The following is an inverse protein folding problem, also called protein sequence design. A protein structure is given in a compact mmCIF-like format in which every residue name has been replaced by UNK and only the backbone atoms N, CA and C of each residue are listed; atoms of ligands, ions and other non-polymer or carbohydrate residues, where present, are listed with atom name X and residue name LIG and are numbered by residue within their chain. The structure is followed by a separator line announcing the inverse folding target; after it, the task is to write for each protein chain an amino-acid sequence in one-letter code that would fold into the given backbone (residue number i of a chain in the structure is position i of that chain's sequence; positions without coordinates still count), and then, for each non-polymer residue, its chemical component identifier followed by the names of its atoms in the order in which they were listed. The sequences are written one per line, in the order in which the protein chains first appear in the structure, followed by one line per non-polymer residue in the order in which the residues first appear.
data_IF_398964421055
#
_entry.id   IF_398964421055
#
_cell.length_a   1.000
_cell.length_b   1.000
_cell.length_c   1.000
_cell.angle_alpha   90.00
_cell.angle_beta   90.00
_cell.angle_gamma   90.00
#
_symmetry.space_group_name_H-M   'P 1'
#
loop_
_entity.id
_entity.type
_entity.pdbx_description
1 polymer ?
#
# COMPACT_ATOMS: atom_id res chain seq x y z
N UNK A 1 16.06 -14.12 -36.31
CA UNK A 1 16.15 -12.84 -35.83
C UNK A 1 14.47 -12.37 -35.49
N UNK A 2 14.23 -12.57 -34.11
CA UNK A 2 12.66 -12.12 -33.83
C UNK A 2 12.57 -10.90 -33.14
N UNK A 3 12.46 -10.14 -33.84
CA UNK A 3 11.92 -8.63 -32.87
C UNK A 3 11.31 -8.78 -31.41
N UNK A 4 11.87 -8.35 -30.42
CA UNK A 4 10.74 -8.29 -28.82
C UNK A 4 9.85 -7.55 -29.43
N UNK A 5 8.54 -8.52 -28.81
CA UNK A 5 7.42 -8.36 -28.47
C UNK A 5 7.00 -6.42 -28.02
N UNK A 6 7.97 -6.61 -26.74
CA UNK A 6 7.88 -5.37 -26.63
C UNK A 6 9.10 -4.32 -26.61
N UNK A 7 9.64 -3.19 -26.92
CA UNK A 7 10.27 -2.76 -27.51
C UNK A 7 11.09 -2.41 -26.57
N UNK A 8 12.30 -2.27 -26.33
CA UNK A 8 13.71 -2.87 -25.24
C UNK A 8 13.49 -1.21 -24.60
N UNK A 9 13.05 -0.10 -25.34
CA UNK A 9 12.77 1.56 -24.49
C UNK A 9 12.14 1.11 -23.53
N UNK A 10 10.68 0.16 -23.65
CA UNK A 10 10.01 0.22 -22.48
C UNK A 10 10.09 -0.78 -21.45
N UNK A 11 10.66 -2.30 -21.59
CA UNK A 11 10.93 -2.89 -21.21
C UNK A 11 12.35 -3.13 -20.05
N UNK A 12 12.97 -2.06 -20.28
CA UNK A 12 14.11 -1.93 -19.48
C UNK A 12 13.72 -0.48 -18.44
N UNK A 13 13.09 0.18 -18.65
CA UNK A 13 12.44 0.94 -17.73
C UNK A 13 11.59 0.16 -16.81
N UNK A 14 11.18 -0.67 -17.25
CA UNK A 14 10.14 -1.51 -16.49
C UNK A 14 10.98 -2.56 -15.35
N UNK A 15 11.77 -3.13 -15.83
CA UNK A 15 12.96 -4.04 -15.06
C UNK A 15 13.86 -3.38 -14.15
N UNK A 16 14.36 -1.66 -14.85
CA UNK A 16 15.28 -1.20 -13.57
C UNK A 16 13.79 -0.77 -12.41
N UNK A 17 12.54 -0.46 -12.94
CA UNK A 17 11.46 -0.25 -11.88
C UNK A 17 11.46 -1.59 -10.80
N UNK A 18 11.44 -2.62 -11.45
CA UNK A 18 11.31 -4.21 -10.89
C UNK A 18 12.58 -4.27 -9.67
N UNK A 19 13.45 -3.62 -10.48
CA UNK A 19 14.80 -3.98 -9.64
C UNK A 19 14.41 -2.72 -8.45
N UNK A 20 14.49 -2.22 -8.51
CA UNK A 20 14.52 -0.99 -7.18
C UNK A 20 13.24 -1.54 -6.41
N UNK A 21 12.13 -1.87 -6.53
CA UNK A 21 10.97 -1.97 -5.71
C UNK A 21 11.68 -3.38 -5.03
N UNK A 22 12.30 -4.59 -6.02
CA UNK A 22 12.79 -5.52 -5.04
C UNK A 22 14.00 -5.10 -4.21
N UNK A 23 14.92 -3.92 -4.36
CA UNK A 23 16.20 -3.61 -3.79
C UNK A 23 15.05 -2.90 -2.02
N UNK A 24 14.32 -2.01 -2.27
CA UNK A 24 13.60 -1.52 -1.21
C UNK A 24 13.04 -2.49 -0.63
N UNK A 25 12.31 -3.67 -0.85
CA UNK A 25 12.13 -4.46 -0.28
C UNK A 25 12.86 -5.12 0.51
N UNK A 26 13.86 -5.49 0.19
CA UNK A 26 14.63 -6.16 1.05
C UNK A 26 15.45 -5.53 2.00
N UNK A 27 15.59 -3.77 1.71
CA UNK A 27 16.20 -3.33 2.86
C UNK A 27 14.83 -3.04 3.76
N UNK A 28 13.65 -3.18 3.44
CA UNK A 28 12.98 -2.49 4.43
C UNK A 28 11.96 -3.55 5.30
N UNK A 29 11.99 -4.25 4.12
CA UNK A 29 10.48 -5.63 4.82
C UNK A 29 11.13 -6.74 4.32
N UNK A 30 12.31 -7.16 5.37
CA UNK A 30 12.85 -8.93 5.16
C UNK A 30 12.75 -9.16 6.16
N UNK A 31 11.71 -8.83 7.30
CA UNK A 31 12.10 -9.49 8.83
C UNK A 31 11.49 -10.68 9.17
N UNK A 32 10.27 -11.00 8.57
CA UNK A 32 9.13 -12.09 8.65
C UNK A 32 9.53 -12.65 7.81
N UNK A 33 9.17 -14.37 7.99
CA UNK A 33 9.12 -15.69 6.80
C UNK A 33 8.45 -15.28 5.93
N UNK A 34 6.90 -14.35 6.17
CA UNK A 34 6.14 -14.26 5.31
C UNK A 34 6.79 -13.38 3.89
N UNK A 35 7.52 -12.16 4.40
CA UNK A 35 8.29 -11.54 3.69
C UNK A 35 9.22 -12.13 2.84
N UNK A 36 10.06 -12.79 3.48
CA UNK A 36 11.11 -13.28 2.75
C UNK A 36 10.49 -14.16 1.90
N UNK A 37 9.41 -15.27 1.62
CA UNK A 37 9.16 -15.97 0.77
C UNK A 37 8.61 -15.13 -0.62
N UNK A 38 7.64 -14.04 -0.31
CA UNK A 38 7.30 -12.85 -1.20
C UNK A 38 8.57 -12.76 -1.86
N UNK A 39 9.34 -12.07 -1.00
CA UNK A 39 10.53 -11.55 -1.41
C UNK A 39 11.64 -12.34 -2.64
N UNK A 40 11.92 -13.46 -2.19
CA UNK A 40 11.88 -14.88 -2.86
C UNK A 40 11.35 -14.88 -4.39
N UNK A 41 9.77 -14.95 -4.18
CA UNK A 41 9.18 -15.54 -5.53
C UNK A 41 9.26 -14.30 -6.30
N UNK A 42 9.58 -12.59 -5.93
CA UNK A 42 9.86 -11.44 -6.38
C UNK A 42 11.35 -11.52 -7.57
N UNK A 43 12.15 -12.25 -6.55
CA UNK A 43 13.63 -12.33 -7.07
C UNK A 43 13.51 -13.29 -8.18
N UNK A 44 13.05 -14.51 -8.26
CA UNK A 44 13.16 -15.36 -9.31
C UNK A 44 12.48 -14.75 -10.03
N UNK A 45 11.60 -14.29 -10.22
CA UNK A 45 10.33 -13.54 -11.04
C UNK A 45 10.90 -12.66 -11.98
N UNK A 46 11.71 -11.39 -11.34
CA UNK A 46 12.57 -10.88 -12.18
C UNK A 46 14.15 -11.29 -12.82
N UNK A 47 14.56 -12.48 -11.95
CA UNK A 47 15.71 -13.74 -12.75
C UNK A 47 15.14 -13.58 -14.28
N UNK A 48 13.89 -14.51 -14.50
CA UNK A 48 13.16 -15.18 -15.17
C UNK A 48 13.39 -13.99 -16.35
N UNK A 49 12.29 -12.71 -16.05
CA UNK A 49 12.10 -11.89 -16.93
C UNK A 49 13.78 -11.29 -17.56
N UNK A 50 14.85 -11.14 -16.39
CA UNK A 50 16.04 -10.76 -17.51
C UNK A 50 16.27 -11.87 -18.41
N UNK A 51 16.44 -13.38 -17.79
CA UNK A 51 16.71 -13.99 -18.73
C UNK A 51 16.02 -14.15 -20.14
N UNK A 52 14.71 -13.48 -20.08
CA UNK A 52 13.83 -13.58 -21.00
C UNK A 52 14.14 -12.46 -22.44
N UNK A 53 15.26 -11.76 -21.32
CA UNK A 53 15.14 -10.12 -22.54
C UNK A 53 16.04 -10.38 -23.64
N UNK A 54 15.83 -10.61 -24.97
CA UNK A 54 16.70 -10.09 -25.69
C UNK A 54 18.13 -10.05 -25.95
N UNK A 55 18.73 -8.71 -25.58
CA UNK A 55 20.29 -8.11 -25.35
C UNK A 55 20.86 -9.43 -24.04
N UNK A 56 20.18 -9.75 -23.07
CA UNK A 56 20.77 -10.77 -22.17
C UNK A 56 20.64 -12.31 -22.89
N UNK A 57 19.96 -12.68 -23.78
CA UNK A 57 19.77 -13.77 -24.38
C UNK A 57 21.05 -14.04 -25.54
N UNK A 58 21.04 -12.86 -26.29
CA UNK A 58 22.32 -12.30 -27.48
C UNK A 58 23.69 -12.22 -26.66
N UNK A 59 23.86 -11.84 -25.10
CA UNK A 59 25.09 -12.12 -24.47
C UNK A 59 25.66 -13.83 -24.28
N UNK A 60 24.45 -13.89 -23.78
CA UNK A 60 24.98 -15.69 -23.23
C UNK A 60 24.91 -16.34 -24.41
N UNK A 61 24.49 -16.33 -25.86
CA UNK A 61 24.82 -16.82 -26.77
C UNK A 61 25.90 -16.40 -27.61
N UNK A 62 26.11 -14.68 -27.46
CA UNK A 62 27.63 -14.18 -28.18
C UNK A 62 28.76 -14.95 -27.43
N UNK A 63 28.45 -15.41 -25.50
CA UNK A 63 29.79 -15.73 -24.86
C UNK A 63 29.92 -17.29 -24.97
N UNK A 64 28.89 -18.09 -26.15
CA UNK A 64 29.17 -19.69 -26.03
C UNK A 64 28.96 -20.31 -24.81
N UNK A 65 28.24 -19.52 -23.60
CA UNK A 65 27.81 -20.45 -22.54
C UNK A 65 26.37 -20.92 -22.71
N UNK A 66 25.64 -20.66 -23.70
CA UNK A 66 24.06 -21.71 -23.99
C UNK A 66 23.99 -20.85 -24.89
N UNK A 67 22.78 -22.01 -25.68
CA UNK A 67 21.98 -21.75 -26.73
C UNK A 67 20.98 -20.94 -27.11
N UNK A 68 19.89 -20.35 -27.51
CA UNK A 68 19.29 -19.55 -27.64
C UNK A 68 17.67 -20.04 -26.52
N UNK A 69 17.44 -21.48 -27.53
CA UNK A 69 16.66 -22.51 -27.01
C UNK A 69 17.26 -22.77 -25.18
N UNK A 70 18.09 -22.67 -25.10
CA UNK A 70 18.43 -23.25 -23.79
C UNK A 70 18.67 -21.99 -22.64
N UNK A 71 18.29 -21.28 -23.29
CA UNK A 71 18.33 -19.57 -21.64
C UNK A 71 17.08 -19.36 -21.86
N UNK A 72 16.46 -19.34 -22.84
CA UNK A 72 14.77 -19.57 -22.91
C UNK A 72 14.06 -20.84 -21.61
N UNK A 73 14.74 -21.80 -22.08
CA UNK A 73 14.23 -23.20 -21.05
C UNK A 73 14.51 -22.73 -19.41
N UNK A 74 16.20 -22.14 -19.44
CA UNK A 74 16.23 -21.80 -18.01
C UNK A 74 15.24 -20.50 -17.71
N UNK A 75 14.97 -19.32 -18.41
CA UNK A 75 13.85 -18.51 -18.00
C UNK A 75 13.01 -19.39 -17.40
N UNK A 76 12.20 -19.99 -17.85
CA UNK A 76 11.09 -21.19 -17.86
C UNK A 76 11.29 -21.70 -16.79
N UNK A 77 12.67 -22.49 -16.52
CA UNK A 77 12.09 -22.98 -15.24
C UNK A 77 12.52 -22.50 -14.13
N UNK A 78 13.32 -21.18 -14.22
CA UNK A 78 13.09 -20.08 -13.39
C UNK A 78 11.48 -19.31 -12.70
N UNK A 79 11.05 -20.01 -13.85
CA UNK A 79 9.39 -18.45 -13.43
C UNK A 79 9.10 -19.86 -13.01
N UNK A 80 8.79 -20.94 -13.71
CA UNK A 80 7.94 -22.15 -12.73
C UNK A 80 8.41 -22.78 -11.29
N UNK A 81 10.19 -22.48 -10.77
CA UNK A 81 10.29 -22.39 -9.74
C UNK A 81 9.92 -21.05 -8.93
N UNK A 82 9.72 -20.33 -9.44
CA UNK A 82 9.00 -19.09 -8.59
C UNK A 82 7.34 -19.17 -7.70
N UNK A 83 6.91 -20.28 -8.77
CA UNK A 83 5.59 -20.86 -8.07
C UNK A 83 5.61 -21.42 -6.49
N UNK A 84 7.14 -22.50 -6.34
CA UNK A 84 6.85 -22.84 -5.18
C UNK A 84 7.12 -21.93 -4.24
N UNK A 85 7.79 -20.61 -4.33
CA UNK A 85 8.34 -19.71 -3.16
C UNK A 85 6.89 -18.97 -3.12
N UNK A 86 6.33 -18.97 -4.16
CA UNK A 86 4.67 -18.09 -3.99
C UNK A 86 3.98 -19.01 -3.41
N UNK A 87 3.56 -20.37 -3.17
CA UNK A 87 3.36 -21.19 -2.67
C UNK A 87 3.77 -21.41 -1.20
N UNK A 88 4.63 -20.91 -0.70
CA UNK A 88 5.39 -20.74 0.74
C UNK A 88 4.80 -19.39 1.38
N UNK A 89 4.51 -19.08 0.41
CA UNK A 89 3.73 -17.40 1.02
C UNK A 89 2.33 -17.53 1.15
N UNK A 90 1.36 -18.45 0.12
CA UNK A 90 0.00 -18.49 0.18
C UNK A 90 -0.36 -19.15 1.89
N UNK A 91 0.75 -20.08 1.64
CA UNK A 91 0.77 -21.28 2.97
C UNK A 91 0.73 -20.48 4.29
N UNK A 92 1.55 -19.66 4.11
CA UNK A 92 1.42 -18.76 5.82
C UNK A 92 0.17 -17.97 5.52
N UNK A 93 -0.09 -16.98 4.69
CA UNK A 93 -1.17 -16.62 4.31
C UNK A 93 -2.55 -17.25 4.49
N UNK A 94 -2.22 -18.55 4.61
CA UNK A 94 -3.84 -18.85 5.24
C UNK A 94 -3.93 -19.64 6.70
N UNK A 95 -2.91 -19.17 7.28
CA UNK A 95 -2.91 -19.27 8.88
C UNK A 95 -2.29 -20.05 9.41
N UNK A 96 -1.33 -20.60 8.68
CA UNK A 96 -0.42 -22.22 9.00
C UNK A 96 0.86 -21.28 10.12
N UNK A 97 1.52 -22.21 10.56
CA UNK A 97 2.11 -21.74 11.73
C UNK A 97 3.80 -21.94 10.86
N UNK A 98 4.94 -21.17 11.34
CA UNK A 98 5.91 -21.23 10.37
C UNK A 98 6.96 -21.99 10.57
N UNK A 99 6.60 -23.13 11.82
CA UNK A 99 7.69 -23.98 11.54
C UNK A 99 6.88 -25.62 10.66
N UNK A 100 5.06 -25.41 9.98
CA UNK A 100 4.82 -26.71 9.45
C UNK A 100 4.94 -25.83 8.12
N UNK A 101 4.81 -24.59 7.55
CA UNK A 101 4.95 -24.01 6.66
C UNK A 101 6.57 -24.49 6.29
N UNK A 102 7.50 -24.30 6.61
CA UNK A 102 8.75 -24.59 6.11
C UNK A 102 8.84 -26.26 5.83
N UNK A 103 7.95 -27.06 6.67
CA UNK A 103 7.99 -28.52 6.12
C UNK A 103 7.31 -28.43 5.23
N UNK A 104 6.37 -28.58 5.01
CA UNK A 104 5.64 -28.55 3.65
C UNK A 104 6.18 -27.70 2.61
N UNK A 105 6.86 -26.76 2.69
CA UNK A 105 7.55 -25.87 1.24
C UNK A 105 8.69 -26.73 1.41
N UNK A 106 9.38 -27.01 2.49
CA UNK A 106 10.11 -28.16 1.27
C UNK A 106 9.91 -29.38 0.82
N UNK A 107 8.96 -29.90 0.78
CA UNK A 107 8.73 -31.07 -0.70
C UNK A 107 8.42 -30.25 -1.39
N UNK A 108 7.40 -29.20 -1.57
CA UNK A 108 7.36 -28.13 -2.62
C UNK A 108 8.48 -27.90 -3.68
N UNK A 109 10.02 -27.68 -2.84
CA UNK A 109 10.34 -26.76 -3.59
C UNK A 109 11.74 -28.02 -4.40
N UNK A 110 11.65 -29.22 -3.81
CA UNK A 110 11.86 -30.63 -4.15
C UNK A 110 11.03 -30.50 -5.39
N UNK A 111 9.78 -30.93 -5.28
CA UNK A 111 8.53 -31.07 -6.34
C UNK A 111 9.22 -30.10 -7.57
N UNK A 112 9.25 -28.80 -7.19
CA UNK A 112 9.72 -27.85 -8.35
C UNK A 112 10.72 -28.25 -8.89
N UNK A 113 12.27 -28.81 -8.27
CA UNK A 113 13.29 -29.06 -8.52
C UNK A 113 13.41 -29.94 -9.36
N UNK A 114 12.63 -31.03 -9.05
CA UNK A 114 12.57 -32.33 -10.11
C UNK A 114 11.55 -32.29 -11.36
N UNK A 115 10.78 -31.27 -11.44
CA UNK A 115 9.79 -30.33 -12.60
C UNK A 115 10.58 -29.84 -13.33
N UNK A 116 11.88 -28.47 -12.77
CA UNK A 116 12.59 -28.39 -13.37
C UNK A 116 13.18 -28.87 -14.12
N UNK A 117 14.02 -30.10 -13.48
CA UNK A 117 15.16 -31.26 -14.17
C UNK A 117 14.05 -32.10 -15.12
N UNK A 118 13.13 -32.63 -15.38
CA UNK A 118 12.36 -33.20 -16.37
C UNK A 118 12.25 -31.77 -17.02
N UNK A 119 11.96 -30.74 -17.18
CA UNK A 119 11.79 -29.67 -18.06
C UNK A 119 12.96 -29.54 -19.19
N UNK A 120 14.22 -29.95 -18.40
CA UNK A 120 15.73 -29.58 -18.81
C UNK A 120 16.15 -31.05 -19.37
N UNK A 121 15.51 -31.94 -18.90
CA UNK A 121 15.77 -33.36 -19.75
C UNK A 121 14.76 -33.60 -20.98
N UNK A 122 13.44 -33.72 -20.98
CA UNK A 122 12.21 -33.45 -21.64
C UNK A 122 12.70 -32.20 -22.98
N UNK A 123 12.85 -31.01 -22.45
CA UNK A 123 13.71 -29.87 -23.48
C UNK A 123 15.37 -30.63 -23.87
N UNK A 124 15.83 -31.58 -23.67
CA UNK A 124 17.13 -31.45 -24.90
C UNK A 124 16.90 -31.51 -25.88
N UNK A 125 15.88 -32.00 -26.34
CA UNK A 125 15.47 -32.42 -28.32
C UNK A 125 15.68 -31.49 -28.79
N UNK A 126 14.72 -30.20 -28.96
CA UNK A 126 14.42 -29.19 -28.42
C UNK A 126 16.15 -28.34 -28.90
N UNK A 127 16.64 -28.36 -28.09
CA UNK A 127 17.91 -27.74 -27.82
C UNK A 127 19.05 -28.41 -28.68
N UNK A 128 19.22 -29.33 -28.77
CA UNK A 128 19.98 -30.14 -30.45
C UNK A 128 19.30 -30.00 -31.54
N UNK A 129 17.72 -29.58 -31.74
CA UNK A 129 17.30 -29.51 -32.84
C UNK A 129 17.24 -27.89 -32.80
N UNK A 130 17.87 -26.79 -32.14
CA UNK A 130 18.05 -25.53 -32.46
C UNK A 130 16.24 -24.79 -32.54
N UNK A 131 15.21 -25.75 -32.34
CA UNK A 131 13.98 -25.40 -32.25
C UNK A 131 13.26 -24.82 -30.88
N UNK A 132 12.43 -23.68 -31.08
CA UNK A 132 12.03 -22.72 -29.85
C UNK A 132 10.69 -24.02 -29.04
N UNK A 133 10.78 -24.08 -28.21
CA UNK A 133 9.93 -25.02 -27.13
C UNK A 133 8.55 -24.60 -27.61
N UNK A 134 8.09 -23.44 -28.21
CA UNK A 134 6.53 -23.52 -28.76
C UNK A 134 6.47 -23.96 -29.96
N UNK A 135 7.68 -24.88 -30.79
CA UNK A 135 7.74 -24.88 -31.97
C UNK A 135 7.76 -26.41 -32.29
N UNK A 136 8.03 -26.97 -30.43
CA UNK A 136 8.35 -28.51 -30.47
C UNK A 136 7.05 -29.23 -31.13
N UNK A 137 7.32 -29.71 -31.62
CA UNK A 137 6.19 -31.30 -32.08
C UNK A 137 5.87 -32.26 -31.14
N UNK A 138 5.40 -33.09 -30.88
CA UNK A 138 5.61 -34.49 -30.34
C UNK A 138 4.90 -34.14 -28.66
N UNK A 139 4.68 -35.83 -27.72
CA UNK A 139 4.78 -35.78 -26.80
C UNK A 139 5.38 -35.40 -25.81
N UNK A 140 6.81 -35.18 -26.23
CA UNK A 140 8.10 -34.48 -25.27
C UNK A 140 7.52 -32.86 -24.87
N UNK A 141 6.58 -32.06 -26.36
CA UNK A 141 6.46 -30.64 -25.94
C UNK A 141 5.82 -30.95 -24.49
N UNK A 142 4.61 -32.10 -24.66
CA UNK A 142 3.35 -32.29 -23.55
C UNK A 142 3.76 -32.23 -22.21
N UNK A 143 5.14 -32.74 -21.74
CA UNK A 143 5.41 -33.54 -19.93
C UNK A 143 6.35 -31.90 -20.43
N UNK A 144 7.20 -30.97 -20.69
CA UNK A 144 7.92 -29.88 -21.36
C UNK A 144 6.89 -28.77 -20.76
N UNK A 145 5.67 -28.95 -20.80
CA UNK A 145 4.61 -28.16 -20.86
C UNK A 145 4.00 -28.38 -19.30
N UNK A 146 3.15 -29.67 -18.98
CA UNK A 146 3.11 -30.19 -17.95
C UNK A 146 3.89 -29.58 -16.94
N UNK A 147 5.30 -30.20 -16.97
CA UNK A 147 6.76 -29.63 -15.92
C UNK A 147 6.48 -28.20 -15.35
N UNK A 148 6.14 -27.35 -16.25
CA UNK A 148 6.39 -25.60 -16.37
C UNK A 148 4.64 -25.55 -15.81
N UNK A 149 4.05 -26.08 -15.85
CA UNK A 149 2.63 -25.96 -15.54
C UNK A 149 2.15 -25.89 -14.01
N UNK A 150 2.62 -27.03 -13.61
CA UNK A 150 2.53 -28.46 -12.61
C UNK A 150 2.38 -27.31 -11.33
N UNK A 151 3.24 -26.75 -11.01
CA UNK A 151 3.60 -25.86 -9.44
C UNK A 151 2.23 -24.37 -9.72
N UNK A 152 2.44 -24.19 -11.39
CA UNK A 152 0.88 -23.17 -11.37
C UNK A 152 -0.25 -23.46 -11.09
N UNK A 153 -0.48 -25.00 -11.21
CA UNK A 153 -2.06 -25.25 -10.97
C UNK A 153 -2.08 -25.42 -9.65
N UNK A 154 -0.77 -26.12 -8.62
CA UNK A 154 -0.98 -26.35 -7.79
C UNK A 154 -1.08 -24.95 -6.82
N UNK A 155 -0.59 -23.93 -6.89
CA UNK A 155 -0.47 -22.50 -6.49
C UNK A 155 -2.30 -22.12 -6.59
N UNK A 156 -2.80 -22.05 -8.24
CA UNK A 156 -4.10 -21.81 -8.30
C UNK A 156 -5.20 -22.50 -7.73
N UNK A 157 -4.85 -23.90 -7.29
CA UNK A 157 -5.77 -24.82 -6.64
C UNK A 157 -6.02 -24.30 -5.45
N UNK A 158 -4.70 -24.41 -4.62
CA UNK A 158 -4.53 -23.51 -3.61
C UNK A 158 -4.82 -22.53 -3.29
N UNK A 159 -5.12 -21.66 -3.75
CA UNK A 159 -5.66 -20.03 -3.70
C UNK A 159 -7.03 -20.36 -3.51
N UNK A 160 -7.53 -20.97 -4.63
CA UNK A 160 -8.77 -21.29 -5.12
C UNK A 160 -9.61 -21.83 -3.67
N UNK A 161 -8.83 -23.04 -3.49
CA UNK A 161 -9.38 -23.55 -1.95
C UNK A 161 -9.28 -22.56 -1.15
N UNK A 162 -8.27 -22.28 -0.55
CA UNK A 162 -8.31 -20.98 0.57
C UNK A 162 -9.46 -19.90 0.40
N UNK A 163 -9.45 -19.07 -1.02
CA UNK A 163 -10.44 -18.12 -1.33
C UNK A 163 -11.81 -18.82 -1.13
N UNK A 164 -12.47 -20.28 -1.39
CA UNK A 164 -13.62 -20.90 -1.10
C UNK A 164 -13.48 -21.05 -0.16
N UNK A 165 -12.89 -21.43 0.89
CA UNK A 165 -12.57 -21.93 2.79
C UNK A 165 -13.31 -20.29 3.16
N UNK A 166 -12.54 -19.14 3.41
CA UNK A 166 -12.90 -17.64 3.49
C UNK A 166 -13.85 -17.40 3.17
N UNK A 167 -14.25 -17.61 2.08
CA UNK A 167 -15.82 -16.95 1.64
C UNK A 167 -17.39 -17.94 2.65
N UNK A 168 -16.66 -19.19 2.84
CA UNK A 168 -17.56 -19.96 3.90
C UNK A 168 -17.45 -19.51 4.97
N UNK A 169 -16.90 -18.87 5.50
CA UNK A 169 -16.69 -18.15 7.25
C UNK A 169 -16.70 -16.61 7.41
N UNK A 170 -16.48 -16.31 6.13
CA UNK A 170 -16.37 -14.58 6.27
C UNK A 170 -17.91 -13.64 6.40
N UNK A 171 -18.03 -12.89 7.44
CA UNK A 171 -19.86 -11.97 7.48
C UNK A 171 -19.80 -10.73 6.82
N UNK A 172 -18.34 -10.16 6.65
CA UNK A 172 -18.13 -9.01 6.62
C UNK A 172 -17.72 -8.85 5.01
N UNK A 173 -18.69 -7.57 4.64
CA UNK A 173 -18.55 -7.74 3.03
C UNK A 173 -17.42 -7.15 2.70
N UNK A 174 -16.42 -6.29 2.85
CA UNK A 174 -15.36 -5.83 2.42
C UNK A 174 -13.98 -6.97 2.78
N UNK A 175 -14.20 -8.24 3.62
CA UNK A 175 -12.88 -9.45 3.41
C UNK A 175 -13.83 -9.96 2.29
N UNK A 176 -15.05 -10.25 2.39
CA UNK A 176 -16.06 -11.13 1.11
C UNK A 176 -14.91 -10.76 -0.22
N UNK A 177 -14.83 -9.11 -0.36
CA UNK A 177 -14.45 -8.91 -1.70
C UNK A 177 -13.04 -9.23 -1.87
N UNK A 178 -11.98 -9.06 -0.71
CA UNK A 178 -11.22 -9.54 -0.87
C UNK A 178 -11.11 -11.00 -1.11
N UNK A 179 -11.60 -11.92 -0.62
CA UNK A 179 -11.59 -13.25 -0.80
C UNK A 179 -12.11 -13.64 -2.34
N UNK A 180 -12.74 -12.76 -2.86
CA UNK A 180 -13.53 -12.98 -4.25
C UNK A 180 -12.47 -12.60 -5.33
N UNK A 181 -12.09 -11.59 -4.83
CA UNK A 181 -10.84 -11.31 -5.96
C UNK A 181 -9.78 -12.01 -5.82
N UNK A 182 -9.40 -12.80 -4.69
CA UNK A 182 -8.30 -13.99 -4.35
C UNK A 182 -8.93 -14.88 -5.53
N UNK A 183 -10.46 -15.40 -5.29
CA UNK A 183 -10.70 -16.56 -5.99
C UNK A 183 -10.45 -16.37 -7.56
N UNK A 184 -11.17 -15.35 -8.05
CA UNK A 184 -11.07 -14.76 -9.45
C UNK A 184 -9.60 -14.84 -9.93
N UNK A 185 -8.53 -14.60 -9.10
CA UNK A 185 -7.28 -14.68 -9.63
C UNK A 185 -6.97 -15.88 -9.82
N UNK A 186 -7.17 -16.82 -8.69
CA UNK A 186 -6.92 -18.24 -8.51
C UNK A 186 -7.26 -19.20 -10.06
N UNK A 187 -8.55 -18.89 -10.34
CA UNK A 187 -9.61 -19.64 -11.57
C UNK A 187 -8.84 -18.73 -13.05
N UNK A 188 -8.50 -17.58 -13.18
CA UNK A 188 -7.86 -17.16 -14.29
C UNK A 188 -6.54 -17.68 -14.27
N UNK A 189 -5.81 -18.43 -13.32
CA UNK A 189 -4.63 -18.53 -13.47
C UNK A 189 -4.56 -20.28 -14.18
N UNK A 190 -5.71 -20.90 -13.39
CA UNK A 190 -6.00 -22.16 -13.67
C UNK A 190 -6.64 -22.33 -15.16
N UNK A 191 -7.45 -20.83 -15.48
CA UNK A 191 -8.01 -21.19 -16.64
C UNK A 191 -7.14 -20.85 -17.71
N UNK A 192 -6.25 -19.84 -17.78
CA UNK A 192 -4.81 -20.08 -18.76
C UNK A 192 -3.93 -20.89 -18.78
N UNK A 193 -3.75 -21.81 -18.06
CA UNK A 193 -3.04 -23.35 -18.32
C UNK A 193 -3.88 -24.15 -18.52
N UNK A 194 -5.21 -24.30 -18.37
CA UNK A 194 -6.02 -25.07 -19.37
C UNK A 194 -6.57 -25.21 -20.09
N UNK A 195 -6.05 -23.48 -20.70
CA UNK A 195 -6.38 -22.74 -22.37
C UNK A 195 -5.04 -23.26 -22.75
N UNK A 196 -4.24 -23.01 -22.56
CA UNK A 196 -2.34 -23.31 -22.90
C UNK A 196 -2.45 -25.00 -23.25
N UNK A 197 -2.71 -26.05 -22.22
CA UNK A 197 -3.15 -27.12 -22.13
C UNK A 197 -4.03 -27.62 -23.69
N UNK A 198 -5.04 -27.06 -23.89
CA UNK A 198 -6.12 -27.49 -24.52
C UNK A 198 -5.80 -26.73 -26.00
N UNK A 199 -4.99 -26.05 -26.47
CA UNK A 199 -4.63 -25.37 -27.71
C UNK A 199 -3.45 -26.14 -28.20
N UNK A 200 -2.63 -26.35 -27.15
CA UNK A 200 -1.41 -27.69 -27.62
C UNK A 200 -1.94 -28.81 -27.99
N UNK A 201 -2.68 -29.19 -27.38
CA UNK A 201 -3.61 -30.44 -27.73
C UNK A 201 -3.87 -30.46 -28.83
N UNK A 202 -4.91 -29.30 -29.29
CA UNK A 202 -5.54 -29.62 -30.40
C UNK A 202 -4.24 -29.28 -32.03
N UNK A 203 -3.09 -28.50 -31.23
CA UNK A 203 -2.24 -28.45 -32.31
C UNK A 203 -1.34 -29.92 -32.71
N UNK A 204 -1.54 -30.87 -31.42
CA UNK A 204 -0.89 -32.19 -31.36
C UNK A 204 -1.70 -33.37 -32.18
N UNK A 205 -2.72 -33.11 -31.91
CA UNK A 205 -3.63 -33.39 -33.39
C UNK A 205 -3.78 -33.05 -34.50
N UNK A 206 -3.14 -32.04 -34.78
CA UNK A 206 -3.51 -31.50 -36.10
C UNK A 206 -4.50 -30.63 -36.05
N UNK A 207 -5.56 -30.31 -35.60
CA UNK A 207 -6.98 -29.83 -35.77
C UNK A 207 -6.36 -28.39 -35.67
N UNK A 208 -5.31 -27.51 -35.44
CA UNK A 208 -5.27 -25.98 -35.47
C UNK A 208 -3.58 -26.14 -35.67
N UNK A 209 -3.31 -24.94 -36.33
CA UNK A 209 -1.25 -24.57 -36.08
C UNK A 209 -1.76 -23.16 -35.22
N UNK A 210 -1.52 -23.31 -33.83
CA UNK A 210 -1.36 -21.99 -32.79
C UNK A 210 -0.52 -21.42 -32.61
N UNK A 211 1.08 -21.99 -33.05
CA UNK A 211 2.12 -22.10 -32.38
C UNK A 211 2.63 -20.31 -32.67
N UNK A 212 2.25 -20.00 -33.64
CA UNK A 212 2.82 -17.98 -33.53
C UNK A 212 1.98 -17.31 -32.78
N UNK A 213 1.00 -17.99 -32.46
CA UNK A 213 -0.52 -16.91 -31.74
C UNK A 213 0.30 -17.68 -30.26
N UNK A 214 0.58 -18.60 -29.71
CA UNK A 214 1.06 -19.17 -28.42
C UNK A 214 1.93 -18.16 -28.37
N UNK A 215 3.34 -18.22 -29.27
CA UNK A 215 4.70 -17.20 -29.01
C UNK A 215 3.90 -15.70 -28.71
N UNK A 216 3.08 -15.01 -29.46
CA UNK A 216 3.07 -13.57 -29.58
C UNK A 216 2.76 -13.67 -27.94
N UNK A 217 1.43 -13.94 -27.67
CA UNK A 217 0.65 -14.21 -26.59
C UNK A 217 1.65 -14.34 -25.31
N UNK A 218 1.92 -15.31 -25.51
CA UNK A 218 3.38 -15.98 -24.03
C UNK A 218 4.11 -14.77 -23.74
N UNK A 219 4.41 -14.07 -25.44
CA UNK A 219 5.62 -12.93 -24.76
C UNK A 219 5.27 -11.66 -24.23
N UNK A 220 3.86 -10.97 -24.98
CA UNK A 220 3.31 -9.99 -23.80
C UNK A 220 2.56 -10.67 -22.67
N UNK A 221 2.20 -11.54 -22.36
CA UNK A 221 1.07 -12.28 -21.38
C UNK A 221 2.25 -12.82 -20.27
N UNK A 222 3.30 -13.07 -20.28
CA UNK A 222 4.17 -13.50 -19.25
C UNK A 222 4.85 -12.17 -18.89
N UNK A 223 5.19 -11.52 -20.07
CA UNK A 223 5.76 -9.81 -19.63
C UNK A 223 4.47 -9.25 -17.70
N UNK A 224 3.63 -9.03 -18.66
CA UNK A 224 2.40 -8.11 -17.42
C UNK A 224 2.06 -8.92 -16.38
N UNK A 225 2.16 -10.50 -16.78
CA UNK A 225 1.73 -11.24 -15.45
C UNK A 225 2.79 -11.29 -14.14
N UNK A 226 4.30 -11.01 -15.02
CA UNK A 226 5.26 -11.27 -14.16
C UNK A 226 5.28 -9.46 -13.41
N UNK A 227 5.03 -8.69 -13.92
CA UNK A 227 5.18 -7.12 -13.68
C UNK A 227 3.61 -7.02 -12.59
N UNK A 228 3.05 -7.52 -12.64
CA UNK A 228 1.54 -7.44 -11.57
C UNK A 228 1.85 -7.56 -10.03
N UNK A 229 2.53 -8.67 -9.78
CA UNK A 229 3.48 -8.69 -8.77
C UNK A 229 4.28 -7.24 -7.99
N UNK A 230 4.96 -6.82 -8.89
CA UNK A 230 6.19 -6.10 -8.75
C UNK A 230 4.57 -4.69 -8.30
N UNK A 231 4.09 -4.46 -8.94
CA UNK A 231 2.89 -3.42 -8.53
C UNK A 231 2.66 -3.19 -7.07
N UNK A 232 1.84 -4.58 -7.03
CA UNK A 232 1.19 -4.95 -6.10
C UNK A 232 2.00 -4.59 -4.48
N UNK A 233 3.89 -5.34 -4.91
CA UNK A 233 4.56 -5.25 -3.95
C UNK A 233 5.14 -3.49 -3.88
N UNK A 234 5.18 -2.47 -4.85
CA UNK A 234 5.47 -1.52 -4.49
C UNK A 234 4.63 -0.28 -3.44
N UNK A 235 3.24 -1.14 -3.49
CA UNK A 235 2.32 -0.45 -2.69
C UNK A 235 2.72 -0.02 -1.42
N UNK A 236 2.90 -0.99 -0.21
CA UNK A 236 4.06 -0.68 1.14
C UNK A 236 5.37 0.35 1.15
N UNK A 237 6.24 -0.52 -0.07
CA UNK A 237 7.30 0.71 -0.16
C UNK A 237 7.05 1.88 -0.62
N UNK A 238 5.77 2.40 -1.27
CA UNK A 238 5.58 4.08 -1.83
C UNK A 238 4.77 4.46 -0.14
N UNK A 239 4.16 3.70 0.43
CA UNK A 239 3.56 4.44 1.81
C UNK A 239 4.41 4.57 2.95
N UNK A 240 5.51 3.83 2.75
CA UNK A 240 7.06 4.25 3.69
C UNK A 240 7.72 4.90 2.90
N UNK A 241 8.14 5.42 2.01
CA UNK A 241 8.37 6.17 1.21
C UNK A 241 7.79 7.68 1.70
N UNK A 242 6.52 7.38 1.34
CA UNK A 242 5.97 8.87 1.96
C UNK A 242 5.68 9.01 3.15
N UNK A 243 5.65 8.35 4.10
CA UNK A 243 6.20 8.20 5.63
C UNK A 243 7.26 8.60 5.73
N UNK A 244 8.82 8.42 5.12
CA UNK A 244 10.07 8.77 5.53
C UNK A 244 10.63 10.32 5.26
N UNK A 245 9.59 10.48 3.79
CA UNK A 245 9.50 11.87 3.33
C UNK A 245 8.77 12.98 4.16
N UNK A 246 7.79 12.50 5.25
CA UNK A 246 7.33 13.71 6.00
C UNK A 246 5.77 14.08 5.11
N UNK A 247 5.24 13.10 3.85
CA UNK A 247 4.05 13.30 3.13
C UNK A 247 3.03 12.54 3.78
N UNK A 248 3.65 12.15 4.49
CA UNK A 248 2.54 11.45 4.98
C UNK A 248 1.47 12.45 5.79
N UNK A 249 -0.02 11.75 5.71
CA UNK A 249 -1.27 12.59 5.97
C UNK A 249 -1.07 13.32 7.45
N UNK A 250 -0.45 12.16 8.33
CA UNK A 250 -0.23 11.91 9.93
C UNK A 250 0.80 12.93 10.35
N UNK A 251 1.85 13.00 10.23
CA UNK A 251 3.01 13.98 10.16
C UNK A 251 2.34 15.86 9.82
N UNK A 252 2.10 15.66 8.45
CA UNK A 252 1.20 16.95 8.16
C UNK A 252 0.46 17.47 9.18
N UNK A 253 -0.91 16.63 9.59
CA UNK A 253 -1.50 16.87 10.49
C UNK A 253 -1.42 17.10 12.13
N UNK A 254 -0.35 16.50 12.50
CA UNK A 254 0.85 16.56 13.85
C UNK A 254 1.36 18.22 13.53
N UNK A 255 2.23 18.06 12.50
CA UNK A 255 2.99 19.75 12.06
C UNK A 255 1.79 20.72 12.18
N UNK A 256 0.58 20.66 11.43
CA UNK A 256 -0.06 21.75 11.65
C UNK A 256 -1.00 22.27 13.11
N UNK A 257 -1.08 21.10 13.82
CA UNK A 257 -1.77 20.83 15.34
C UNK A 257 -0.78 21.67 16.20
N UNK A 258 0.31 21.57 15.95
CA UNK A 258 1.42 22.16 16.99
C UNK A 258 0.90 23.44 17.64
N UNK A 259 0.86 24.25 16.48
CA UNK A 259 0.90 25.57 17.32
C UNK A 259 -0.44 25.74 18.33
N UNK A 260 -1.72 25.53 17.82
CA UNK A 260 -2.75 25.61 18.98
C UNK A 260 -2.43 24.45 19.94
N UNK A 261 -1.36 23.10 19.48
CA UNK A 261 -1.62 22.59 21.01
C UNK A 261 -0.39 22.85 21.96
N UNK A 262 1.10 23.84 21.46
CA UNK A 262 1.34 24.91 22.29
C UNK A 262 0.83 26.01 22.77
N UNK A 263 0.07 26.64 22.59
CA UNK A 263 -1.12 28.02 23.06
C UNK A 263 -1.97 27.30 23.73
N UNK A 264 -2.28 25.71 23.60
CA UNK A 264 -2.99 25.23 24.75
C UNK A 264 -2.37 25.19 25.77
N UNK A 265 -1.14 24.79 25.53
CA UNK A 265 -0.20 24.31 26.73
C UNK A 265 -0.17 25.18 27.54
N UNK A 266 -0.13 26.18 27.03
CA UNK A 266 0.55 27.86 27.96
C UNK A 266 -0.78 28.20 28.66
N UNK A 267 -2.06 28.15 28.43
CA UNK A 267 -3.17 28.76 28.88
C UNK A 267 -3.79 27.32 30.02
N UNK A 268 -3.36 26.22 29.76
CA UNK A 268 -4.07 24.99 30.59
C UNK A 268 -2.72 23.65 30.40
N UNK A 269 -1.75 24.30 31.46
CA UNK A 269 -0.96 23.47 31.89
C UNK A 269 -1.18 22.72 32.45
N UNK A 270 -2.06 21.88 33.46
CA UNK A 270 -2.63 20.45 33.65
C UNK A 270 -3.01 19.57 32.78
N UNK A 271 -3.32 20.13 31.31
CA UNK A 271 -3.47 18.82 30.23
C UNK A 271 -2.28 18.40 29.69
N UNK A 272 -0.53 18.79 30.06
CA UNK A 272 0.20 18.49 29.28
C UNK A 272 0.54 17.38 29.59
N UNK A 273 0.76 16.15 28.75
CA UNK A 273 1.42 14.59 28.96
C UNK A 273 2.68 15.22 28.60
N UNK A 274 3.42 14.72 29.69
CA UNK A 274 4.99 14.66 29.89
C UNK A 274 5.84 13.69 29.15
N UNK A 275 5.37 13.11 27.51
CA UNK A 275 6.18 12.79 26.20
C UNK A 275 7.46 13.93 25.91
N UNK A 276 8.00 13.78 26.02
CA UNK A 276 9.47 14.69 25.34
C UNK A 276 8.60 14.42 23.54
N UNK A 277 8.97 15.68 22.95
CA UNK A 277 8.69 14.85 21.35
C UNK A 277 10.04 14.53 20.54
N UNK A 278 10.00 13.24 20.77
CA UNK A 278 11.30 12.62 19.95
C UNK A 278 11.87 12.94 18.67
N UNK A 279 12.85 13.45 18.22
CA UNK A 279 13.39 14.13 17.01
C UNK A 279 13.16 13.25 16.06
N UNK A 280 12.34 12.56 16.22
CA UNK A 280 12.52 11.66 14.58
C UNK A 280 11.43 12.19 13.67
N UNK A 281 11.95 12.01 12.34
CA UNK A 281 11.60 12.45 10.92
C UNK A 281 9.91 12.34 10.65
N UNK A 282 9.53 11.18 11.42
CA UNK A 282 8.27 10.30 11.09
C UNK A 282 7.37 10.35 12.32
N UNK A 283 6.20 10.85 12.47
CA UNK A 283 5.57 10.92 13.49
C UNK A 283 4.43 10.27 13.46
N UNK A 284 4.61 9.01 14.56
CA UNK A 284 3.40 8.17 14.70
C UNK A 284 1.91 8.34 14.58
N UNK A 285 1.03 7.26 14.21
CA UNK A 285 -0.33 7.61 14.71
C UNK A 285 -0.82 7.67 16.26
N UNK A 286 0.30 6.84 16.80
CA UNK A 286 0.01 7.72 18.29
C UNK A 286 0.31 8.79 18.93
N UNK A 287 1.42 9.53 18.48
CA UNK A 287 1.79 10.41 18.25
C UNK A 287 0.52 11.91 18.14
N UNK A 288 -0.18 11.44 17.13
CA UNK A 288 -1.05 12.22 16.32
C UNK A 288 -2.29 12.44 17.43
N UNK A 289 -2.56 10.70 18.15
CA UNK A 289 -3.65 10.50 18.54
C UNK A 289 -3.64 11.22 20.07
N UNK A 290 -2.55 11.12 20.30
CA UNK A 290 -1.91 12.07 22.00
C UNK A 290 -1.94 13.62 21.61
N UNK A 291 -1.74 14.03 20.75
CA UNK A 291 -1.46 15.61 20.53
C UNK A 291 -2.88 15.93 20.27
N UNK A 292 -4.00 14.91 19.35
CA UNK A 292 -5.25 15.34 20.01
C UNK A 292 -6.04 15.15 21.15
N UNK A 293 -5.77 14.16 21.80
CA UNK A 293 -6.72 14.63 22.76
C UNK A 293 -6.08 15.35 24.05
N UNK A 294 -4.67 15.75 23.73
CA UNK A 294 -4.36 16.83 24.58
C UNK A 294 -5.14 18.55 24.38
N UNK A 295 -5.31 18.15 23.48
CA UNK A 295 -6.22 20.05 22.45
C UNK A 295 -7.57 19.44 23.30
N UNK A 296 -8.18 18.45 22.82
CA UNK A 296 -9.51 17.79 23.39
C UNK A 296 -9.40 18.28 25.02
N UNK A 297 -9.10 17.97 25.92
CA UNK A 297 -8.70 17.94 26.62
C UNK A 297 -8.75 19.58 27.79
N UNK A 298 -8.25 20.06 27.05
CA UNK A 298 -7.99 21.56 26.77
C UNK A 298 -8.87 22.58 26.90
N UNK A 299 -9.32 22.08 25.56
CA UNK A 299 -10.85 22.70 25.11
C UNK A 299 -11.93 22.13 26.08
N UNK A 300 -11.89 20.72 26.40
CA UNK A 300 -13.28 20.76 27.65
C UNK A 300 -12.72 21.03 28.99
N UNK A 301 -11.71 21.61 29.32
CA UNK A 301 -11.77 22.29 30.58
C UNK A 301 -10.95 23.99 30.48
N UNK A 302 -11.76 24.51 29.10
CA UNK A 302 -11.72 25.86 28.50
C UNK A 302 -13.53 25.98 29.23
N UNK A 303 -13.97 25.11 28.78
CA UNK A 303 -15.35 24.89 28.54
C UNK A 303 -16.12 26.27 29.88
N UNK A 304 -15.91 26.11 31.02
CA UNK A 304 -16.24 27.09 31.76
C UNK A 304 -16.04 28.25 31.92
N UNK A 305 -15.27 29.05 31.61
CA UNK A 305 -14.67 30.05 30.71
C UNK A 305 -15.31 31.11 29.29
N UNK A 306 -16.21 30.30 29.23
CA UNK A 306 -16.78 30.73 27.71
C UNK A 306 -17.49 31.85 27.93
N UNK A 307 -17.04 33.18 27.68
CA UNK A 307 -18.25 34.10 27.38
C UNK A 307 -19.22 34.23 26.73
N UNK A 308 -20.54 34.44 26.91
CA UNK A 308 -21.64 34.81 25.81
C UNK A 308 -20.67 36.32 25.13
N UNK A 309 -20.50 35.79 23.73
CA UNK A 309 -19.94 36.93 22.62
C UNK A 309 -21.24 37.26 22.01
N UNK A 310 -21.44 38.66 22.09
CA UNK A 310 -22.41 39.66 21.48
C UNK A 310 -22.06 39.04 19.52
N UNK A 311 -23.77 38.89 19.01
CA UNK A 311 -23.79 38.62 17.33
C UNK A 311 -22.88 39.56 16.75
N UNK A 312 -22.88 41.13 16.85
CA UNK A 312 -22.20 41.98 16.46
C UNK A 312 -20.88 41.27 16.35
N UNK A 313 -20.10 40.89 17.32
CA UNK A 313 -18.57 40.62 17.39
C UNK A 313 -17.95 39.51 16.43
N UNK A 314 -19.02 38.62 16.75
CA UNK A 314 -19.07 37.28 15.55
C UNK A 314 -18.99 37.82 14.08
N UNK A 315 -19.79 38.34 13.90
CA UNK A 315 -20.19 39.24 12.66
C UNK A 315 -19.02 39.58 11.98
N UNK A 316 -18.20 40.62 13.11
CA UNK A 316 -17.62 41.54 12.64
C UNK A 316 -15.73 40.90 12.32
N UNK A 317 -15.71 39.46 13.50
CA UNK A 317 -14.45 38.67 12.98
C UNK A 317 -14.58 37.93 12.01
N UNK A 318 -16.06 37.43 11.01
CA UNK A 318 -16.19 36.49 9.65
C UNK A 318 -15.95 37.55 8.76
N UNK A 319 -16.05 38.99 8.99
CA UNK A 319 -16.30 40.31 7.89
C UNK A 319 -14.97 40.55 7.71
N UNK A 320 -14.32 41.80 7.03
CA UNK A 320 -13.13 42.51 7.02
C UNK A 320 -12.62 42.64 7.98
N UNK A 321 -11.33 42.11 8.78
CA UNK A 321 -10.27 42.53 7.81
C UNK A 321 -9.72 40.69 7.48
N UNK A 322 -10.76 39.66 8.09
CA UNK A 322 -10.48 38.40 7.86
C UNK A 322 -10.88 37.20 7.02
N UNK A 323 -11.91 37.98 6.48
CA UNK A 323 -13.17 37.58 5.09
C UNK A 323 -12.82 36.07 4.89
N UNK A 324 -13.51 35.39 6.29
CA UNK A 324 -13.32 33.98 6.37
C UNK A 324 -14.52 33.47 5.14
N UNK A 325 -14.16 32.12 4.63
CA UNK A 325 -14.89 32.10 3.44
C UNK A 325 -16.43 31.00 4.39
N UNK A 326 -17.32 30.98 3.55
CA UNK A 326 -18.10 30.20 4.10
C UNK A 326 -18.51 29.12 4.52
N UNK A 327 -17.61 28.37 3.91
CA UNK A 327 -17.27 26.82 4.50
C UNK A 327 -15.93 26.86 5.62
N UNK A 328 -15.97 27.44 6.12
CA UNK A 328 -14.77 27.63 7.47
C UNK A 328 -15.33 28.61 8.14
N UNK A 329 -16.38 29.21 8.28
CA UNK A 329 -17.49 30.11 9.01
C UNK A 329 -17.75 29.16 10.65
N UNK A 330 -17.95 27.83 10.50
CA UNK A 330 -18.20 27.19 12.07
C UNK A 330 -16.85 27.05 12.53
N UNK A 331 -15.47 26.86 12.00
CA UNK A 331 -14.43 26.59 12.84
C UNK A 331 -13.89 27.79 13.36
N UNK A 332 -13.84 29.04 12.03
CA UNK A 332 -13.83 30.26 12.87
C UNK A 332 -14.08 30.81 13.60
N UNK A 333 -15.63 30.67 14.08
CA UNK A 333 -16.90 31.22 15.29
C UNK A 333 -15.63 30.13 16.60
N UNK A 334 -15.67 28.87 16.24
CA UNK A 334 -14.95 27.89 17.36
C UNK A 334 -13.96 28.33 17.74
N UNK A 335 -12.95 28.93 16.64
CA UNK A 335 -11.78 29.33 17.41
C UNK A 335 -11.36 30.54 17.80
N UNK A 336 -12.81 31.50 17.44
CA UNK A 336 -12.98 32.50 17.98
C UNK A 336 -13.21 32.47 19.56
N UNK A 337 -14.52 31.96 19.97
CA UNK A 337 -14.92 31.64 20.97
C UNK A 337 -13.89 30.55 22.16
N UNK A 338 -13.16 29.95 21.57
CA UNK A 338 -11.88 29.00 22.19
C UNK A 338 -10.73 30.06 22.88
N UNK A 339 -10.56 31.10 21.95
CA UNK A 339 -9.50 32.32 22.06
C UNK A 339 -10.27 33.11 23.24
N UNK A 340 -11.48 33.31 23.26
CA UNK A 340 -12.37 34.21 23.79
C UNK A 340 -11.95 33.77 25.51
N UNK A 341 -12.55 32.10 25.49
CA UNK A 341 -12.50 31.40 27.29
C UNK A 341 -10.95 31.06 27.38
N UNK A 342 -9.57 30.72 26.39
CA UNK A 342 -8.33 31.21 26.78
C UNK A 342 -7.98 32.62 27.42
N UNK A 343 -8.47 33.17 27.52
CA UNK A 343 -7.99 34.61 27.67
C UNK A 343 -8.84 35.06 28.70
N UNK A 344 -10.42 34.78 29.24
CA UNK A 344 -11.27 34.63 30.36
C UNK A 344 -10.16 33.84 31.77
N UNK A 345 -9.87 32.25 30.99
CA UNK A 345 -8.83 31.46 31.95
C UNK A 345 -7.63 32.03 32.50
N UNK A 346 -6.93 33.11 31.65
CA UNK A 346 -5.54 33.35 31.84
C UNK A 346 -6.25 34.85 33.05
N UNK A 347 -7.03 35.28 32.66
CA UNK A 347 -7.26 37.14 33.03
C UNK A 347 -8.09 36.12 35.04
N UNK A 348 -8.16 34.67 35.44
CA UNK A 348 -9.31 34.30 36.07
C UNK A 348 -10.29 34.41 36.28
N UNK A 349 -11.05 35.28 34.99
CA UNK A 349 -12.60 35.06 35.22
C UNK A 349 -13.68 34.29 35.22
N UNK A 350 -14.17 33.63 36.10
CA UNK A 350 -15.28 32.68 35.97
C UNK A 350 -16.42 33.01 35.32
N UNK A 351 -16.88 32.70 34.44
CA UNK A 351 -18.64 33.32 34.11
C UNK A 351 -19.53 32.75 34.68
N UNK A 352 -20.45 33.22 35.30
CA UNK A 352 -21.38 32.63 36.12
C UNK A 352 -22.12 31.60 35.09
N UNK A 353 -22.54 30.59 35.79
CA UNK A 353 -23.32 28.86 35.05
C UNK A 353 -24.63 29.41 34.40
N UNK A 354 -25.31 30.57 34.63
CA UNK A 354 -26.64 30.44 33.54
C UNK A 354 -26.08 31.16 32.07
N UNK A 355 -25.41 31.53 31.92
CA UNK A 355 -25.01 32.15 30.86
C UNK A 355 -24.18 31.03 29.83
N UNK A 356 -23.68 29.99 30.58
CA UNK A 356 -23.10 28.52 29.69
C UNK A 356 -24.09 28.12 28.76
N UNK A 357 -25.92 27.97 29.11
CA UNK A 357 -26.93 27.26 28.48
C UNK A 357 -27.09 28.43 26.81
N UNK A 358 -26.06 29.21 27.23
CA UNK A 358 -26.74 30.40 25.73
C UNK A 358 -25.67 30.14 24.45
N UNK A 359 -24.24 29.54 25.06
CA UNK A 359 -23.33 29.16 24.39
C UNK A 359 -23.14 27.99 23.54
N UNK A 360 -23.74 27.14 22.52
CA UNK A 360 -22.94 26.61 21.93
C UNK A 360 -21.53 26.21 21.45
N UNK A 361 -21.16 25.99 23.03
CA UNK A 361 -19.77 25.62 22.32
C UNK A 361 -19.16 24.11 22.71
N UNK A 362 -19.95 23.71 23.23
CA UNK A 362 -19.43 21.55 22.78
C UNK A 362 -19.79 21.60 21.22
N UNK A 363 -18.60 21.71 20.84
CA UNK A 363 -17.72 21.23 19.96
C UNK A 363 -18.00 19.75 20.03
N UNK A 364 -19.14 18.45 19.96
CA UNK A 364 -19.62 17.63 19.84
C UNK A 364 -18.98 16.90 18.28
N UNK A 365 -17.42 16.55 18.53
CA UNK A 365 -17.20 16.12 17.34
C UNK A 365 -17.70 14.73 17.10
N UNK A 366 -18.31 14.81 15.63
CA UNK A 366 -18.57 13.51 15.49
C UNK A 366 -17.69 13.15 14.33
N UNK A 367 -16.47 13.31 14.53
CA UNK A 367 -15.74 12.35 13.76
C UNK A 367 -16.07 10.94 14.62
N UNK A 368 -15.48 9.88 13.93
CA UNK A 368 -15.81 8.29 14.47
C UNK A 368 -14.54 8.10 13.98
N UNK A 369 -13.13 8.61 13.29
CA UNK A 369 -11.48 8.22 13.43
C UNK A 369 -10.68 9.23 13.59
N UNK A 370 -10.12 8.84 14.10
CA UNK A 370 -8.63 10.05 14.04
C UNK A 370 -8.04 10.67 13.19
N UNK A 371 -8.26 10.08 12.28
CA UNK A 371 -8.25 11.40 11.03
C UNK A 371 -8.88 12.60 10.66
N UNK A 372 -10.56 11.91 10.83
CA UNK A 372 -11.58 12.88 10.89
C UNK A 372 -11.52 14.05 12.38
N UNK A 373 -11.51 13.23 13.37
CA UNK A 373 -10.83 14.47 14.34
C UNK A 373 -9.76 15.13 14.63
N UNK A 374 -8.55 14.75 14.35
CA UNK A 374 -7.06 15.83 12.90
C UNK A 374 -7.55 16.55 12.94
N UNK A 375 -8.71 16.09 11.21
CA UNK A 375 -8.89 17.07 10.58
C UNK A 375 -10.07 18.23 10.90
N UNK A 376 -10.99 17.83 11.71
CA UNK A 376 -11.71 18.93 12.85
C UNK A 376 -10.43 19.92 13.58
N UNK A 377 -9.82 19.65 13.93
CA UNK A 377 -9.00 20.12 14.42
C UNK A 377 -7.99 21.00 14.35
N UNK A 378 -7.57 20.43 12.78
CA UNK A 378 -6.33 21.18 11.58
C UNK A 378 -7.52 22.35 11.12
N UNK A 379 -8.88 22.66 10.92
CA UNK A 379 -9.35 23.70 10.53
C UNK A 379 -9.93 24.56 11.12
N UNK A 380 -9.61 24.37 12.93
CA UNK A 380 -9.89 25.04 14.18
C UNK A 380 -8.38 25.62 14.34
N UNK A 381 -7.19 24.61 14.21
CA UNK A 381 -5.92 25.43 14.35
C UNK A 381 -5.40 26.36 13.50
N UNK A 382 -5.69 26.08 12.39
CA UNK A 382 -6.00 27.14 11.29
C UNK A 382 -6.39 28.41 11.27
N UNK A 383 -7.42 28.80 12.36
CA UNK A 383 -8.42 30.15 12.38
C UNK A 383 -7.32 30.87 13.92
N UNK A 384 -6.87 29.70 14.61
CA UNK A 384 -6.64 30.10 16.36
C UNK A 384 -5.65 31.45 15.77
N UNK A 385 -4.94 31.45 15.31
CA UNK A 385 -4.00 32.87 15.47
C UNK A 385 -4.62 33.99 15.08
N UNK A 386 -5.47 34.04 14.15
CA UNK A 386 -6.61 35.24 13.72
C UNK A 386 -7.51 35.68 14.61
N UNK A 387 -8.08 34.43 15.37
CA UNK A 387 -9.14 34.33 16.75
C UNK A 387 -8.61 35.19 17.86
N UNK A 388 -7.10 34.48 17.98
CA UNK A 388 -6.97 34.83 19.53
C UNK A 388 -5.77 36.31 19.41
N UNK A 389 -5.41 36.96 18.26
CA UNK A 389 -4.92 38.30 18.40
C UNK A 389 -6.68 39.55 17.86
N UNK A 390 -7.76 38.64 17.44
CA UNK A 390 -8.45 39.35 18.21
C UNK A 390 -9.45 39.65 19.14
N UNK A 391 -9.16 38.94 19.87
CA UNK A 391 -9.27 39.33 21.83
C UNK A 391 -8.50 39.92 22.06
N UNK A 392 -7.11 40.27 21.33
CA UNK A 392 -6.09 41.33 22.00
C UNK A 392 -6.81 42.65 21.54
N UNK A 393 -7.25 42.71 20.31
CA UNK A 393 -7.48 44.38 19.66
C UNK A 393 -8.69 44.68 20.84
N UNK A 394 -9.65 43.55 20.87
CA UNK A 394 -11.05 44.35 21.85
C UNK A 394 -10.71 44.24 23.41
N UNK A 395 -10.04 43.86 23.74
CA UNK A 395 -9.34 44.21 25.14
C UNK A 395 -8.68 45.54 25.67
N UNK A 396 -8.31 45.92 24.03
CA UNK A 396 -6.93 47.42 23.93
C UNK A 396 -8.07 48.55 23.93
N UNK A 397 -9.51 48.28 22.96
CA UNK A 397 -10.32 49.11 23.02
C UNK A 397 -10.82 49.50 24.15
N UNK A 398 -11.63 48.38 24.80
CA UNK A 398 -12.01 48.52 26.25
C UNK A 398 -11.51 49.08 27.07
N UNK A 399 -10.06 49.23 27.17
CA UNK A 399 -9.38 49.74 28.33
C UNK A 399 -8.80 51.23 27.88
N UNK A 400 -9.56 51.80 26.65
CA UNK A 400 -9.25 53.74 26.56
C UNK A 400 -10.39 54.32 27.10
N UNK A 401 -10.60 55.07 28.30
CA UNK A 401 -11.86 55.76 28.46
C UNK A 401 -11.18 56.98 27.55
N UNK A 402 -12.13 57.29 27.17
CA UNK A 402 -12.57 58.48 26.91
C UNK A 402 -11.83 60.03 27.51
N UNK A 403 -10.90 60.71 26.98
CA UNK A 403 -10.81 61.89 27.23
C UNK A 403 -11.60 63.18 26.33
#
# INVERSE_FOLDING_TARGET
MTASTVPGIIAWPLIGLMTLVLVGRYRWFNTNLYEKYFNRTLAFLLVAQILREHIVQNIFVGTAFMTSPGTWQLGSAVLAYSFSEFVGFTLLWSGNSEADTRRKHRYYRLAAALLAAGLFISGSRARLDQVSFELMHGWDSMVVLSCMTAMLMVLAAQVIWNSLRELRILRRRRERWIALSTLSMGLVGAGVVLHEAGLHTLDQLGWTNTGDYRRDSHAAGLFFAIWAPFVIAAVPLGMKLLGSLGLDPISRSWCKLQPLRQAMRTVVPECVFGFDDEPGRGKSALQLHHSVVEIRDAILRLRPYVPAIPDHDLSCFLDEPNAVPAHDHDAALAALRLAHAARAKAAGIIVDRLDIDAAPLVVASQAKTLDEEAAELVKLAKWWPAAYAATQSAATTKASPTI
#
